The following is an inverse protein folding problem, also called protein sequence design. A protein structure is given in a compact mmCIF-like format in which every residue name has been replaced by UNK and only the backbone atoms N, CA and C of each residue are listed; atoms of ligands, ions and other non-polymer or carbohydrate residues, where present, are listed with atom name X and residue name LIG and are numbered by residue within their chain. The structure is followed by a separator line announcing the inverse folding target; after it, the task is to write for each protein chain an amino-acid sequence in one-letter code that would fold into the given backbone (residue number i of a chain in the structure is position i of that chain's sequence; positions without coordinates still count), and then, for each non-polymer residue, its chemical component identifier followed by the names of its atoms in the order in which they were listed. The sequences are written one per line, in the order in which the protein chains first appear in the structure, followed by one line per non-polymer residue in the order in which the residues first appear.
data_IF_938950030984
#
_entry.id   IF_938950030984
#
_cell.length_a   1.000
_cell.length_b   1.000
_cell.length_c   1.000
_cell.angle_alpha   90.00
_cell.angle_beta   90.00
_cell.angle_gamma   90.00
#
_symmetry.space_group_name_H-M   'P 1'
#
loop_
_entity.id
_entity.type
_entity.pdbx_description
1 polymer ?
#
# COMPACT_ATOMS: atom_id res chain seq x y z
N UNK A 1 -21.04 58.83 25.75
CA UNK A 1 -20.12 58.63 23.97
C UNK A 1 -19.07 58.27 23.68
N UNK A 2 -19.40 57.32 22.93
CA UNK A 2 -18.88 55.89 22.70
C UNK A 2 -17.75 56.33 20.92
N UNK A 3 -16.44 56.32 21.10
CA UNK A 3 -15.87 56.73 19.53
C UNK A 3 -15.52 55.41 18.87
N UNK A 4 -15.83 55.93 17.40
CA UNK A 4 -15.83 55.18 16.47
C UNK A 4 -14.82 54.38 16.38
N UNK A 5 -15.53 53.03 15.80
CA UNK A 5 -14.88 52.14 15.46
C UNK A 5 -14.39 52.36 14.42
N UNK A 6 -13.14 52.52 13.67
CA UNK A 6 -13.04 52.62 12.10
C UNK A 6 -13.31 51.05 11.81
N UNK A 7 -14.23 50.96 10.77
CA UNK A 7 -14.68 49.89 10.01
C UNK A 7 -13.39 49.99 8.69
N UNK A 8 -12.62 48.73 8.65
CA UNK A 8 -11.04 48.56 7.51
C UNK A 8 -12.25 48.24 6.90
N UNK A 9 -12.55 48.96 5.43
CA UNK A 9 -13.17 48.29 4.31
C UNK A 9 -12.27 47.43 3.46
N UNK A 10 -12.78 46.37 3.14
CA UNK A 10 -12.18 45.38 2.54
C UNK A 10 -12.38 45.91 0.96
N UNK A 11 -11.58 46.15 0.40
CA UNK A 11 -11.10 46.47 -0.70
C UNK A 11 -12.40 45.26 -1.55
N UNK A 12 -13.28 45.26 -2.22
CA UNK A 12 -14.00 44.86 -2.93
C UNK A 12 -13.08 44.93 -4.94
N UNK A 13 -12.34 43.90 -4.96
CA UNK A 13 -12.04 43.73 -6.31
C UNK A 13 -12.94 43.72 -7.37
N UNK A 14 -13.04 45.26 -7.89
CA UNK A 14 -13.89 44.95 -8.61
C UNK A 14 -14.15 44.69 -10.07
N UNK A 15 -15.17 43.54 -10.33
CA UNK A 15 -15.07 43.25 -11.29
C UNK A 15 -14.92 44.13 -12.55
N UNK A 16 -15.68 45.30 -12.85
CA UNK A 16 -15.26 46.50 -13.13
C UNK A 16 -13.82 46.83 -14.02
N UNK A 17 -12.70 46.69 -12.86
CA UNK A 17 -11.11 47.04 -13.50
C UNK A 17 -10.88 45.89 -14.36
N UNK A 18 -11.64 44.43 -13.97
CA UNK A 18 -10.70 43.26 -14.70
C UNK A 18 -11.94 43.36 -16.14
N UNK A 19 -12.77 43.69 -16.37
CA UNK A 19 -13.40 44.30 -17.35
C UNK A 19 -13.16 45.62 -18.45
N UNK A 20 -12.37 46.54 -17.39
CA UNK A 20 -11.85 47.82 -18.67
C UNK A 20 -10.52 47.22 -18.81
N UNK A 21 -9.85 46.70 -18.17
CA UNK A 21 -8.47 46.11 -18.74
C UNK A 21 -8.53 45.05 -19.85
N UNK A 22 -9.51 43.89 -19.57
CA UNK A 22 -10.17 43.29 -20.65
C UNK A 22 -10.31 44.25 -22.27
N UNK A 23 -11.37 45.38 -21.97
CA UNK A 23 -11.78 46.11 -23.13
C UNK A 23 -10.22 47.05 -23.67
N UNK A 24 -9.42 47.21 -23.06
CA UNK A 24 -8.14 48.06 -23.66
C UNK A 24 -7.40 46.75 -24.79
N UNK A 25 -7.47 45.38 -24.87
CA UNK A 25 -7.08 44.83 -25.15
C UNK A 25 -7.59 44.70 -26.91
N UNK A 26 -6.69 44.93 -27.90
CA UNK A 26 -6.93 44.02 -28.72
C UNK A 26 -7.49 43.21 -29.11
N UNK A 27 -8.71 42.57 -29.89
CA UNK A 27 -9.19 41.36 -29.94
C UNK A 27 -7.82 39.70 -30.47
N UNK A 28 -6.84 40.46 -31.00
CA UNK A 28 -5.71 38.97 -30.86
C UNK A 28 -5.60 38.85 -29.76
N UNK A 29 -5.01 40.05 -28.72
CA UNK A 29 -4.43 40.09 -27.47
C UNK A 29 -4.89 39.39 -26.34
N UNK A 30 -6.31 39.30 -26.48
CA UNK A 30 -7.12 38.40 -26.16
C UNK A 30 -7.66 36.88 -26.20
N UNK A 31 -7.81 36.31 -27.68
CA UNK A 31 -7.56 35.15 -27.75
C UNK A 31 -5.95 34.63 -27.37
N UNK A 32 -4.95 35.49 -27.49
CA UNK A 32 -3.72 34.87 -27.15
C UNK A 32 -3.80 34.76 -25.98
N UNK A 33 -4.23 35.49 -25.16
CA UNK A 33 -4.28 35.58 -23.50
C UNK A 33 -4.85 34.31 -23.07
N UNK A 34 -6.20 34.10 -23.35
CA UNK A 34 -7.01 32.69 -23.61
C UNK A 34 -6.24 31.43 -24.22
N UNK A 35 -5.98 31.37 -25.17
CA UNK A 35 -4.93 30.43 -25.75
C UNK A 35 -4.07 30.24 -24.70
N UNK A 36 -2.71 30.55 -24.50
CA UNK A 36 -2.07 30.62 -23.35
C UNK A 36 -2.77 29.95 -22.22
N UNK A 37 -3.23 30.34 -21.34
CA UNK A 37 -4.20 29.91 -20.43
C UNK A 37 -4.70 28.25 -20.22
N UNK A 38 -5.29 28.21 -21.19
CA UNK A 38 -5.72 26.84 -22.28
C UNK A 38 -4.39 26.07 -22.26
N UNK A 39 -3.63 26.27 -22.73
CA UNK A 39 -2.20 25.57 -22.76
C UNK A 39 -1.52 25.40 -21.62
N UNK A 40 -1.26 26.26 -20.54
CA UNK A 40 -1.15 26.45 -19.09
C UNK A 40 -1.88 25.15 -18.82
N UNK A 41 -2.92 25.21 -18.51
CA UNK A 41 -3.59 24.26 -17.94
C UNK A 41 -3.89 22.90 -18.42
N UNK A 42 -3.87 22.59 -19.54
CA UNK A 42 -3.91 21.30 -19.93
C UNK A 42 -2.14 20.75 -19.78
N UNK A 43 -1.42 21.93 -19.73
CA UNK A 43 0.40 21.53 -19.50
C UNK A 43 0.22 20.73 -18.11
N UNK A 44 -0.40 21.36 -17.10
CA UNK A 44 -0.62 21.13 -15.65
C UNK A 44 -1.53 19.90 -15.78
N UNK A 45 -2.51 19.81 -16.52
CA UNK A 45 -3.50 18.54 -16.31
C UNK A 45 -2.62 17.14 -16.65
N UNK A 46 -1.98 17.00 -17.74
CA UNK A 46 -0.87 16.28 -18.85
C UNK A 46 0.03 16.19 -17.65
N UNK A 47 0.54 17.02 -17.30
CA UNK A 47 2.16 16.84 -16.66
C UNK A 47 1.41 15.82 -15.18
N UNK A 48 0.39 16.40 -14.56
CA UNK A 48 0.02 15.96 -13.34
C UNK A 48 -0.47 14.19 -13.67
N UNK A 49 -1.10 13.70 -14.52
CA UNK A 49 -1.24 12.72 -15.15
C UNK A 49 -0.25 11.84 -15.58
N UNK A 50 0.80 12.35 -16.38
CA UNK A 50 1.57 11.21 -16.32
C UNK A 50 2.82 11.37 -15.62
N UNK A 51 2.96 11.94 -14.52
CA UNK A 51 3.43 11.86 -13.18
C UNK A 51 3.81 10.40 -12.84
N UNK A 52 4.37 9.38 -12.76
CA UNK A 52 4.73 7.97 -12.36
C UNK A 52 4.74 8.08 -10.68
N UNK A 53 4.10 7.17 -10.03
CA UNK A 53 3.97 7.08 -8.74
C UNK A 53 5.42 7.07 -8.30
N UNK A 54 5.74 7.80 -7.48
CA UNK A 54 7.58 7.12 -6.62
C UNK A 54 7.48 6.23 -5.79
N UNK A 55 7.66 5.17 -6.48
CA UNK A 55 8.14 4.09 -6.20
C UNK A 55 9.55 3.85 -4.99
N UNK A 56 9.27 3.17 -3.82
CA UNK A 56 10.65 3.05 -3.03
C UNK A 56 11.69 2.06 -3.53
N UNK A 57 12.98 2.19 -3.21
CA UNK A 57 13.71 0.83 -4.00
C UNK A 57 13.46 -0.34 -2.80
N UNK A 58 13.12 -0.21 -1.24
CA UNK A 58 12.10 -1.42 -0.59
C UNK A 58 11.34 -2.27 -1.44
N UNK A 59 10.53 -1.37 -2.30
CA UNK A 59 9.31 -1.58 -2.65
C UNK A 59 9.77 -2.06 -4.09
N UNK A 60 10.29 -1.65 -5.06
CA UNK A 60 11.02 -2.38 -6.59
C UNK A 60 12.01 -3.76 -6.11
N UNK A 61 12.54 -3.88 -4.85
CA UNK A 61 13.13 -5.22 -4.26
C UNK A 61 12.16 -6.45 -4.01
N UNK A 62 10.73 -5.67 -3.28
CA UNK A 62 9.63 -6.47 -2.91
C UNK A 62 8.98 -7.14 -4.59
N UNK A 63 8.57 -5.90 -5.50
CA UNK A 63 8.51 -6.58 -6.84
C UNK A 63 9.12 -7.53 -7.26
N UNK A 64 10.20 -7.21 -7.19
CA UNK A 64 11.30 -8.37 -7.94
C UNK A 64 10.84 -9.66 -7.79
N UNK A 65 11.41 -9.73 -5.96
CA UNK A 65 10.87 -11.04 -5.34
C UNK A 65 9.71 -11.66 -6.06
N UNK A 66 8.50 -10.46 -5.84
CA UNK A 66 7.17 -11.32 -6.36
C UNK A 66 6.28 -11.88 -7.38
N UNK A 67 7.75 -11.66 -8.40
CA UNK A 67 7.79 -11.88 -9.74
C UNK A 67 7.63 -13.74 -9.53
N UNK A 68 8.29 -14.66 -8.71
CA UNK A 68 7.85 -15.56 -8.53
C UNK A 68 6.43 -16.69 -7.98
N UNK A 69 5.39 -15.65 -7.82
CA UNK A 69 4.23 -15.94 -7.52
C UNK A 69 3.05 -15.07 -8.79
N UNK A 70 3.73 -14.08 -9.40
CA UNK A 70 2.81 -13.74 -10.47
C UNK A 70 1.77 -14.63 -11.41
N UNK A 71 3.00 -15.44 -11.72
CA UNK A 71 2.32 -16.13 -12.54
C UNK A 71 1.15 -17.12 -11.87
N UNK A 72 1.08 -17.63 -10.75
CA UNK A 72 -0.02 -18.35 -9.87
C UNK A 72 -1.15 -17.51 -9.78
N UNK A 73 -0.50 -16.29 -9.68
CA UNK A 73 -1.91 -15.40 -9.44
C UNK A 73 -2.84 -15.16 -10.65
N UNK A 74 -2.06 -15.05 -11.48
CA UNK A 74 -3.04 -14.79 -12.73
C UNK A 74 -3.75 -16.07 -13.13
N UNK A 75 -3.63 -17.40 -12.68
CA UNK A 75 -4.20 -18.51 -12.64
C UNK A 75 -5.38 -18.38 -11.20
N UNK A 76 -5.35 -17.58 -10.48
CA UNK A 76 -6.21 -17.62 -9.63
C UNK A 76 -5.90 -18.30 -8.35
N UNK A 77 -4.68 -19.23 -8.23
CA UNK A 77 -4.41 -20.23 -7.10
C UNK A 77 -3.40 -19.21 -6.03
N UNK A 78 -3.13 -18.05 -6.42
CA UNK A 78 -2.46 -16.95 -4.85
C UNK A 78 -3.30 -16.03 -4.87
N UNK A 79 -3.32 -15.13 -3.66
CA UNK A 79 -3.71 -13.75 -3.72
C UNK A 79 -2.79 -13.18 -3.01
N UNK A 80 -2.00 -12.15 -3.82
CA UNK A 80 -1.52 -10.93 -3.30
C UNK A 80 -2.37 -10.00 -2.87
N UNK A 81 -1.27 -9.35 -1.26
CA UNK A 81 -2.06 -8.40 -0.90
C UNK A 81 -1.65 -7.42 0.07
N UNK A 82 -1.56 -6.38 0.09
CA UNK A 82 -1.19 -5.31 1.29
C UNK A 82 -1.32 -5.17 2.16
N UNK A 83 -2.78 -5.86 2.27
CA UNK A 83 -2.96 -6.07 3.78
C UNK A 83 -3.27 -7.49 4.23
N UNK A 84 -2.56 -8.27 5.44
CA UNK A 84 -2.63 -8.85 6.21
C UNK A 84 -4.21 -9.90 5.73
N UNK A 85 -4.64 -10.87 5.35
CA UNK A 85 -5.66 -11.35 5.51
C UNK A 85 -5.55 -12.92 5.26
N UNK A 86 -6.03 -13.38 5.69
CA UNK A 86 -5.78 -15.41 5.21
C UNK A 86 -6.08 -15.86 6.82
N UNK A 87 -6.72 -17.18 6.68
CA UNK A 87 -7.10 -18.35 7.42
C UNK A 87 -6.11 -19.37 7.13
N UNK A 88 -5.59 -20.14 7.87
CA UNK A 88 -4.83 -21.16 7.75
C UNK A 88 -5.39 -21.92 9.05
N UNK A 89 -6.05 -24.04 8.71
CA UNK A 89 -6.59 -24.06 9.30
C UNK A 89 -6.50 -26.06 8.22
N UNK A 90 -6.31 -26.81 9.76
CA UNK A 90 -6.43 -28.41 8.98
C UNK A 90 -7.44 -29.06 9.62
N UNK A 91 -8.53 -28.27 10.15
CA UNK A 91 -10.06 -28.85 10.76
C UNK A 91 -9.90 -29.38 12.27
N UNK A 92 -8.56 -29.40 12.99
CA UNK A 92 -8.26 -29.49 14.39
C UNK A 92 -7.64 -28.69 14.95
N UNK A 93 -6.55 -27.47 14.44
CA UNK A 93 -6.19 -26.41 14.43
C UNK A 93 -5.96 -25.06 13.28
N UNK A 94 -6.30 -24.30 13.99
CA UNK A 94 -6.46 -22.92 12.75
C UNK A 94 -6.20 -21.40 13.04
N UNK A 95 -6.18 -20.97 12.49
CA UNK A 95 -5.10 -19.47 12.68
C UNK A 95 -6.23 -18.19 11.74
N UNK A 96 -6.85 -17.35 12.37
CA UNK A 96 -7.24 -16.26 11.39
C UNK A 96 -6.48 -15.22 11.00
N UNK A 97 -7.09 -14.50 10.47
CA UNK A 97 -6.09 -12.69 9.95
C UNK A 97 -5.88 -12.11 11.44
N UNK A 98 -6.41 -12.39 12.27
CA UNK A 98 -5.57 -11.92 13.47
C UNK A 98 -4.69 -12.29 14.08
N UNK A 99 -4.31 -13.52 13.87
CA UNK A 99 -3.33 -14.42 14.05
C UNK A 99 -3.47 -15.49 15.81
N UNK A 100 -4.77 -15.21 16.12
CA UNK A 100 -4.06 -16.28 17.27
C UNK A 100 -5.03 -17.69 16.88
N UNK A 101 -4.61 -18.20 17.30
CA UNK A 101 -4.17 -19.63 17.36
C UNK A 101 -5.94 -20.23 17.77
N UNK A 102 -6.51 -21.38 17.39
CA UNK A 102 -7.95 -21.43 17.33
C UNK A 102 -7.79 -23.14 17.28
N UNK A 103 -8.01 -23.57 18.53
CA UNK A 103 -8.67 -25.39 18.51
C UNK A 103 -9.74 -25.47 18.07
N UNK A 104 -10.20 -27.35 17.42
CA UNK A 104 -11.54 -27.77 17.02
C UNK A 104 -11.80 -28.27 18.23
N UNK A 105 -12.58 -28.20 18.85
CA UNK A 105 -13.35 -29.15 20.62
C UNK A 105 -14.33 -30.21 20.09
N UNK A 106 -14.87 -30.83 20.56
CA UNK A 106 -15.49 -32.07 20.76
C UNK A 106 -17.23 -31.34 20.35
N UNK A 107 -17.37 -30.57 21.08
CA UNK A 107 -18.74 -29.43 21.34
C UNK A 107 -18.79 -28.34 20.69
N UNK A 108 -17.28 -27.79 20.33
CA UNK A 108 -17.37 -26.28 19.45
C UNK A 108 -16.68 -26.36 18.12
N UNK A 109 -17.01 -26.06 16.99
CA UNK A 109 -15.94 -26.20 15.93
C UNK A 109 -14.81 -25.09 16.18
N UNK A 110 -14.73 -24.15 17.28
CA UNK A 110 -13.21 -23.18 16.89
C UNK A 110 -13.25 -22.29 18.45
N UNK A 111 -12.50 -22.85 19.46
CA UNK A 111 -11.98 -22.13 20.50
C UNK A 111 -10.71 -21.38 20.80
N UNK A 112 -11.14 -20.16 21.12
CA UNK A 112 -9.75 -19.26 20.99
C UNK A 112 -8.69 -19.23 22.00
N UNK A 113 -7.63 -19.82 22.05
CA UNK A 113 -6.29 -20.28 22.67
C UNK A 113 -5.61 -19.33 23.69
N UNK A 114 -6.04 -17.68 22.76
CA UNK A 114 -5.14 -16.76 23.76
C UNK A 114 -3.77 -16.50 23.30
N UNK A 115 -3.10 -17.69 22.50
CA UNK A 115 -1.96 -18.05 21.75
C UNK A 115 -1.79 -17.56 20.17
N UNK A 116 -0.83 -16.63 20.21
CA UNK A 116 -0.34 -16.16 18.80
C UNK A 116 0.69 -16.47 18.32
N UNK A 117 1.36 -17.53 17.39
CA UNK A 117 2.46 -18.62 17.48
C UNK A 117 3.57 -17.35 16.31
N UNK A 118 2.91 -16.51 15.68
CA UNK A 118 3.55 -16.00 14.76
C UNK A 118 4.33 -14.93 15.31
N UNK A 119 5.78 -15.51 14.87
CA UNK A 119 7.20 -14.91 15.08
C UNK A 119 6.96 -13.60 14.21
N UNK A 120 7.39 -11.85 14.53
CA UNK A 120 7.89 -11.42 13.80
C UNK A 120 9.24 -11.00 14.05
N UNK A 121 9.84 -10.98 12.74
CA UNK A 121 11.05 -11.09 12.36
C UNK A 121 11.53 -9.35 11.37
N UNK A 122 12.64 -8.64 12.17
CA UNK A 122 12.69 -7.52 11.76
C UNK A 122 14.06 -7.51 11.49
N UNK A 123 14.77 -7.07 10.72
CA UNK A 123 16.20 -6.68 10.31
C UNK A 123 16.52 -4.96 11.01
N UNK A 124 17.36 -4.86 11.71
CA UNK A 124 17.76 -3.48 12.76
C UNK A 124 18.55 -2.50 11.73
N UNK A 125 19.06 -3.15 10.38
CA UNK A 125 19.83 -1.50 10.49
C UNK A 125 19.24 -1.05 8.49
N UNK A 126 17.73 -1.27 8.48
CA UNK A 126 17.11 -1.28 7.27
C UNK A 126 16.66 0.50 7.01
N UNK A 127 17.15 0.60 5.82
CA UNK A 127 16.66 2.45 5.48
C UNK A 127 15.42 2.33 5.67
N UNK A 128 14.59 1.19 4.62
CA UNK A 128 13.09 1.10 4.72
C UNK A 128 12.87 -0.10 4.29
N UNK A 129 11.39 -0.51 4.53
CA UNK A 129 10.81 -1.76 4.28
C UNK A 129 9.82 -1.49 3.51
N UNK A 130 9.41 -2.79 2.56
CA UNK A 130 8.25 -2.93 1.85
C UNK A 130 7.49 -4.03 2.36
N UNK A 131 6.51 -4.44 2.39
CA UNK A 131 5.61 -5.87 3.01
C UNK A 131 4.57 -5.90 1.81
N UNK A 132 4.41 -7.75 1.60
CA UNK A 132 3.19 -7.86 1.42
C UNK A 132 3.16 -9.08 1.91
N UNK A 133 1.57 -9.66 1.71
CA UNK A 133 0.91 -10.79 2.37
C UNK A 133 0.57 -11.74 1.08
N UNK A 134 1.15 -13.02 0.70
CA UNK A 134 0.61 -13.72 -0.36
C UNK A 134 -0.04 -14.60 0.42
N UNK A 135 -1.26 -15.42 0.14
CA UNK A 135 -2.17 -16.46 -0.20
C UNK A 135 -2.07 -17.56 -0.42
N UNK A 136 -1.29 -18.50 -0.55
CA UNK A 136 -1.12 -19.75 -1.46
C UNK A 136 -2.44 -20.67 -1.05
N UNK A 137 -3.29 -20.89 -1.87
CA UNK A 137 -4.75 -21.76 -1.73
C UNK A 137 -4.65 -23.01 -2.19
N UNK A 138 -3.56 -23.71 -2.67
CA UNK A 138 -3.28 -24.61 -3.37
C UNK A 138 -3.02 -25.68 -1.86
N UNK A 139 -2.04 -25.33 -1.07
CA UNK A 139 -1.34 -25.44 0.11
C UNK A 139 -2.49 -25.20 1.15
N UNK A 140 -2.89 -24.33 1.36
CA UNK A 140 -3.42 -23.58 2.22
C UNK A 140 -2.81 -22.88 3.40
N UNK A 141 -1.40 -21.89 2.57
CA UNK A 141 -0.12 -21.22 3.11
C UNK A 141 -0.66 -19.75 3.02
N UNK A 142 -0.40 -19.41 4.31
CA UNK A 142 -0.17 -17.89 4.34
C UNK A 142 1.67 -17.56 4.24
N UNK A 143 2.04 -16.75 3.56
CA UNK A 143 3.48 -16.17 3.16
C UNK A 143 3.46 -14.79 3.30
N UNK A 144 4.63 -14.21 3.76
CA UNK A 144 4.43 -12.67 4.10
C UNK A 144 5.79 -12.38 4.07
N UNK A 145 6.03 -11.58 2.57
CA UNK A 145 7.12 -11.29 2.00
C UNK A 145 7.43 -9.93 2.80
N UNK A 146 8.89 -9.85 3.11
CA UNK A 146 9.52 -8.27 3.93
C UNK A 146 10.42 -7.62 2.91
N UNK A 147 10.58 -6.97 2.33
CA UNK A 147 11.92 -6.42 1.77
C UNK A 147 12.51 -5.77 2.33
N UNK A 148 13.75 -5.36 2.40
CA UNK A 148 14.60 -4.20 3.26
C UNK A 148 15.72 -3.38 2.49
N UNK A 149 16.18 -2.42 2.41
CA UNK A 149 17.48 -1.36 1.55
C UNK A 149 18.25 -1.56 3.08
N UNK A 150 19.33 -2.03 2.58
CA UNK A 150 20.31 -1.66 3.46
C UNK A 150 22.07 -1.40 2.51
N UNK A 151 22.35 -0.04 2.68
CA UNK A 151 23.33 0.35 1.76
C UNK A 151 23.77 0.06 0.82
N UNK A 152 22.89 0.02 0.04
CA UNK A 152 22.69 -0.18 -1.88
C UNK A 152 22.22 -2.04 -2.10
N UNK A 153 21.88 -2.94 -1.16
CA UNK A 153 21.63 -4.03 -0.63
C UNK A 153 19.75 -4.28 -0.81
N UNK A 154 19.36 -5.13 -1.50
CA UNK A 154 17.93 -5.67 -1.12
C UNK A 154 18.67 -7.04 -0.51
N UNK A 155 17.47 -6.91 0.73
CA UNK A 155 17.46 -8.54 1.94
C UNK A 155 15.82 -8.57 2.01
N UNK A 156 15.55 -9.81 1.99
CA UNK A 156 14.23 -10.20 1.63
C UNK A 156 13.89 -11.36 2.67
N UNK A 157 13.36 -11.08 3.89
CA UNK A 157 12.52 -12.40 4.53
C UNK A 157 11.47 -12.84 4.06
N UNK A 158 11.21 -14.38 3.88
CA UNK A 158 9.91 -14.90 3.37
C UNK A 158 9.80 -15.90 4.43
N UNK A 159 8.28 -15.77 5.06
CA UNK A 159 8.21 -16.24 6.49
C UNK A 159 6.65 -16.92 5.86
N UNK A 160 6.56 -18.31 6.34
CA UNK A 160 5.34 -18.90 5.45
C UNK A 160 5.04 -20.02 6.66
N UNK A 161 3.56 -20.01 6.47
CA UNK A 161 2.49 -20.89 7.36
C UNK A 161 2.01 -21.47 7.23
N UNK A 162 1.65 -22.74 7.59
CA UNK A 162 0.34 -23.54 7.58
C UNK A 162 0.50 -24.44 8.54
N UNK A 163 -0.94 -24.90 8.62
CA UNK A 163 -1.53 -25.79 9.37
C UNK A 163 -1.30 -27.39 8.77
N UNK A 164 -0.40 -28.32 9.26
CA UNK A 164 0.26 -29.85 8.45
C UNK A 164 -1.18 -30.66 8.49
N UNK A 165 -1.38 -31.32 7.19
CA UNK A 165 -2.37 -31.85 6.86
C UNK A 165 -3.16 -33.21 7.43
N UNK A 166 -1.91 -34.03 7.54
CA UNK A 166 -1.89 -35.69 8.07
C UNK A 166 -1.59 -35.18 9.33
N UNK A 167 -1.19 -33.92 10.02
CA UNK A 167 -0.35 -34.35 11.64
C UNK A 167 -1.64 -33.03 12.41
N UNK A 168 -2.53 -33.35 12.53
CA UNK A 168 -3.35 -32.47 13.17
C UNK A 168 -2.77 -31.74 13.99
N UNK A 169 -1.96 -31.91 15.10
CA UNK A 169 -1.71 -31.21 16.01
C UNK A 169 -0.36 -30.57 15.55
N UNK A 170 -0.17 -30.34 14.68
CA UNK A 170 1.10 -29.48 13.73
C UNK A 170 0.65 -27.88 13.17
N UNK A 171 1.51 -26.64 13.81
CA UNK A 171 1.97 -25.71 12.85
C UNK A 171 2.77 -25.73 12.98
N UNK A 172 2.98 -24.95 11.39
CA UNK A 172 4.38 -24.77 11.03
C UNK A 172 4.44 -23.58 10.58
N UNK A 173 5.65 -23.28 10.97
CA UNK A 173 6.63 -21.55 10.30
C UNK A 173 8.03 -22.15 9.94
N UNK A 174 7.62 -21.29 8.68
CA UNK A 174 8.97 -21.38 8.34
C UNK A 174 9.67 -19.88 7.73
N UNK A 175 10.68 -19.45 8.29
CA UNK A 175 11.54 -18.11 7.75
C UNK A 175 12.78 -18.46 7.12
N UNK A 176 12.68 -17.94 6.15
CA UNK A 176 14.01 -17.94 5.29
C UNK A 176 14.70 -16.31 5.25
N UNK A 177 15.52 -16.01 4.96
CA UNK A 177 16.21 -14.53 5.13
C UNK A 177 16.91 -14.96 3.33
N UNK A 178 16.71 -14.05 2.44
CA UNK A 178 17.77 -14.37 1.11
C UNK A 178 18.23 -12.32 1.23
N UNK A 179 20.00 -12.61 0.61
CA UNK A 179 20.35 -11.43 0.57
C UNK A 179 20.70 -11.71 -1.73
N UNK A 180 19.90 -11.22 -2.17
CA UNK A 180 19.67 -11.20 -3.27
C UNK A 180 21.36 -10.54 -4.04
N UNK A 181 22.17 -9.67 -3.09
CA UNK A 181 23.59 -9.47 -3.76
C UNK A 181 24.05 -10.53 -4.59
#
# INVERSE_FOLDING_TARGET
MLSTLRRVQCRRFDDFELRKWLRQLSIPRRVSLTAVLILFSLYFIISSSTSAPYVSESKKCLNERLNAWKIFENDNFIAISNKKFGFIGNGFIGMGGDGELRLKTSRVLSVRSAFSPIIDVKIQDSESFAETYVNDYRDGTIITVRCYRIKDQCVCTTQRVYAHRRRPHLLIQELQATNPS
#
